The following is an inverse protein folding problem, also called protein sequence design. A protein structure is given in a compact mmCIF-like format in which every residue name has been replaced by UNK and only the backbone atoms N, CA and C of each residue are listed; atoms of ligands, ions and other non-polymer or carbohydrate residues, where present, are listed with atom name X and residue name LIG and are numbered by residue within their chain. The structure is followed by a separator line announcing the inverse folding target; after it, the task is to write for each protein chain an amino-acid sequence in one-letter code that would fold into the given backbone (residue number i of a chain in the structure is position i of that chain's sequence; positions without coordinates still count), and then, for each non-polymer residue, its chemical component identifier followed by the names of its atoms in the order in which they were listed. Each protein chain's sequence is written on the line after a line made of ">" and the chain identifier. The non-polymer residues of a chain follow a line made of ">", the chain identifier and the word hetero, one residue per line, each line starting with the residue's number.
data_IF_776365324226
#
_entry.id   IF_776365324226
#
_cell.length_a   1.000
_cell.length_b   1.000
_cell.length_c   1.000
_cell.angle_alpha   90.00
_cell.angle_beta   90.00
_cell.angle_gamma   90.00
#
_symmetry.space_group_name_H-M   'P 1'
#
loop_
_entity.id
_entity.type
_entity.pdbx_description
1 polymer ?
#
# COMPACT_ATOMS: atom_id res chain seq x y z
N UNK A 1 6.28 -26.78 7.33
CA UNK A 1 4.92 -26.74 6.76
C UNK A 1 5.24 -25.05 6.34
N UNK A 2 5.13 -24.71 5.72
CA UNK A 2 5.06 -22.82 5.14
C UNK A 2 3.76 -22.81 5.39
N UNK A 3 3.92 -21.39 6.59
CA UNK A 3 2.89 -20.87 6.95
C UNK A 3 2.57 -20.03 6.48
N UNK A 4 1.52 -19.96 5.17
CA UNK A 4 0.70 -18.38 4.48
C UNK A 4 0.10 -17.91 5.52
N UNK A 5 1.16 -16.78 5.86
CA UNK A 5 0.49 -15.34 6.76
C UNK A 5 -0.48 -14.77 5.82
N UNK A 6 -1.54 -15.38 6.43
CA UNK A 6 -2.75 -14.61 6.32
C UNK A 6 -2.80 -13.22 7.19
N UNK A 7 -2.26 -12.33 6.25
CA UNK A 7 -2.19 -11.05 6.96
C UNK A 7 -4.00 -10.52 7.23
N UNK A 8 -3.91 -10.52 8.52
CA UNK A 8 -4.94 -10.45 9.12
C UNK A 8 -5.32 -9.28 8.60
N UNK A 9 -6.53 -8.49 8.02
CA UNK A 9 -6.71 -7.12 7.83
C UNK A 9 -7.02 -6.46 9.20
N UNK A 10 -5.63 -5.69 9.32
CA UNK A 10 -5.52 -4.83 10.90
C UNK A 10 -5.81 -3.51 10.51
N UNK A 11 -6.51 -2.99 10.61
CA UNK A 11 -6.52 -1.14 10.41
C UNK A 11 -5.54 -0.48 11.32
N UNK A 12 -4.54 -0.27 10.51
CA UNK A 12 -3.46 0.60 10.78
C UNK A 12 -4.22 1.88 11.04
N UNK A 13 -3.86 2.55 12.23
CA UNK A 13 -3.73 4.18 12.45
C UNK A 13 -2.57 5.05 12.02
N UNK A 14 -2.71 5.94 10.86
CA UNK A 14 -1.81 6.77 10.29
C UNK A 14 -1.61 7.67 10.51
N UNK A 15 -1.21 8.61 10.55
CA UNK A 15 -0.91 9.85 11.27
C UNK A 15 -1.94 10.88 10.57
N UNK A 16 -2.36 10.93 9.57
CA UNK A 16 -3.44 11.32 8.91
C UNK A 16 -4.50 11.07 9.64
N UNK A 17 -4.78 10.04 10.86
CA UNK A 17 -5.67 9.60 11.69
C UNK A 17 -6.57 8.69 10.95
N UNK A 18 -6.37 8.74 9.48
CA UNK A 18 -7.08 7.49 8.64
C UNK A 18 -7.28 6.02 9.17
N UNK A 19 -8.32 5.18 8.97
CA UNK A 19 -7.54 3.73 8.85
C UNK A 19 -7.44 3.29 7.65
N UNK A 20 -6.32 2.99 7.31
CA UNK A 20 -5.65 2.14 6.80
C UNK A 20 -5.77 0.67 6.73
N UNK A 21 -6.10 -0.46 5.93
CA UNK A 21 -6.56 -2.19 6.01
C UNK A 21 -5.50 -2.31 4.72
N UNK A 22 -4.70 -3.39 5.07
CA UNK A 22 -4.15 -4.29 4.24
C UNK A 22 -5.14 -4.83 3.33
N UNK A 23 -5.45 -4.59 2.30
CA UNK A 23 -6.07 -5.91 1.72
C UNK A 23 -5.40 -6.96 0.75
N UNK A 24 -4.60 -6.70 0.34
CA UNK A 24 -3.64 -7.64 -0.63
C UNK A 24 -2.19 -7.30 -0.94
N UNK A 25 -1.48 -8.29 -1.38
CA UNK A 25 0.10 -8.22 -1.35
C UNK A 25 0.17 -9.09 -2.46
N UNK A 26 0.68 -8.44 -4.18
CA UNK A 26 1.34 -9.23 -4.84
C UNK A 26 2.72 -8.90 -4.81
N UNK A 27 3.22 -9.85 -5.04
CA UNK A 27 4.82 -9.99 -5.11
C UNK A 27 5.39 -10.47 -6.13
N UNK A 28 5.56 -9.56 -7.34
CA UNK A 28 5.83 -9.97 -9.14
C UNK A 28 7.64 -9.90 -8.86
N UNK A 29 7.59 -11.66 -8.97
CA UNK A 29 9.24 -12.21 -9.10
C UNK A 29 10.07 -11.63 -10.43
N UNK A 30 9.33 -11.66 -11.05
CA UNK A 30 9.63 -11.29 -12.57
C UNK A 30 10.34 -9.78 -13.19
N UNK A 31 9.28 -9.19 -12.42
CA UNK A 31 8.76 -7.34 -12.47
C UNK A 31 10.15 -6.93 -11.40
N UNK A 32 10.39 -8.00 -10.35
CA UNK A 32 10.51 -7.31 -8.99
C UNK A 32 9.97 -6.65 -8.42
N UNK A 33 8.70 -6.56 -8.82
CA UNK A 33 7.78 -5.47 -8.21
C UNK A 33 6.86 -5.86 -6.85
N UNK A 34 7.37 -5.09 -5.46
CA UNK A 34 6.00 -5.49 -4.76
C UNK A 34 5.04 -4.59 -4.87
N UNK A 35 3.60 -5.13 -5.19
CA UNK A 35 2.10 -4.04 -5.20
C UNK A 35 1.42 -4.39 -3.83
N UNK A 36 1.32 -4.07 -3.08
CA UNK A 36 0.60 -3.99 -1.44
C UNK A 36 -0.71 -2.96 -1.79
N UNK A 37 -1.77 -3.81 -1.86
CA UNK A 37 -2.93 -2.92 -1.75
C UNK A 37 -3.25 -2.80 -0.28
N UNK A 38 -3.95 -1.33 -0.30
CA UNK A 38 -4.93 -1.00 0.89
C UNK A 38 -6.08 -0.70 0.65
N UNK A 39 -6.63 -0.70 1.64
CA UNK A 39 -8.45 0.02 1.57
C UNK A 39 -8.69 0.79 2.85
N UNK A 40 -9.02 1.91 2.66
CA UNK A 40 -9.15 3.13 3.60
C UNK A 40 -10.77 3.32 3.15
N UNK A 41 -12.03 3.16 4.06
CA UNK A 41 -13.41 3.54 3.33
C UNK A 41 -13.12 5.22 3.73
N UNK A 42 -12.65 6.11 4.29
CA UNK A 42 -12.15 7.33 4.18
C UNK A 42 -12.04 8.30 2.78
N UNK A 43 -11.74 7.41 2.01
CA UNK A 43 -11.04 7.73 0.74
C UNK A 43 -12.97 8.28 -0.07
N UNK A 44 -13.68 7.71 0.10
CA UNK A 44 -15.14 7.71 -0.44
C UNK A 44 -15.77 8.94 0.34
N UNK A 45 -14.76 10.03 0.57
CA UNK A 45 -15.46 11.18 1.14
C UNK A 45 -15.86 12.03 1.11
N UNK A 46 -15.75 12.62 -0.30
CA UNK A 46 -16.21 13.23 -1.45
C UNK A 46 -15.59 14.82 -0.81
N UNK A 47 -16.23 15.87 -0.49
CA UNK A 47 -15.04 17.30 -0.13
C UNK A 47 -14.37 16.97 0.99
N UNK A 48 -14.36 16.29 2.20
CA UNK A 48 -13.45 15.99 3.02
C UNK A 48 -12.86 14.54 2.69
N UNK A 49 -12.75 14.47 1.30
CA UNK A 49 -11.75 13.31 0.92
C UNK A 49 -10.42 13.88 1.41
N UNK A 50 -10.02 13.20 2.06
CA UNK A 50 -8.25 12.65 1.89
C UNK A 50 -7.17 13.48 0.96
N UNK A 51 -6.42 14.03 1.27
CA UNK A 51 -5.67 15.06 -0.18
C UNK A 51 -4.86 13.63 -0.42
N UNK A 52 -4.26 13.67 -1.88
CA UNK A 52 -3.76 12.95 -1.85
C UNK A 52 -2.02 13.03 -0.93
N UNK A 53 -1.82 14.39 -1.28
CA UNK A 53 -1.00 14.27 -0.42
C UNK A 53 -0.50 13.89 1.06
N UNK A 54 -1.90 13.59 1.99
CA UNK A 54 -1.90 13.28 3.11
C UNK A 54 -1.97 11.56 2.93
N UNK A 55 -2.68 10.66 1.83
CA UNK A 55 -2.53 9.14 1.76
C UNK A 55 -1.18 9.00 1.44
N UNK A 56 -0.85 10.09 0.75
CA UNK A 56 1.33 10.00 0.31
C UNK A 56 1.82 9.68 1.30
N UNK A 57 1.77 10.27 2.47
CA UNK A 57 2.27 11.01 4.05
C UNK A 57 1.90 9.18 4.71
N UNK A 58 0.97 8.65 4.78
CA UNK A 58 0.63 7.96 5.33
C UNK A 58 1.40 6.67 4.74
N UNK A 59 1.42 6.52 3.39
CA UNK A 59 1.92 5.28 2.71
C UNK A 59 3.24 5.41 2.77
N UNK A 60 3.74 6.46 2.74
CA UNK A 60 4.91 6.49 2.87
C UNK A 60 5.51 6.11 4.54
N UNK A 61 4.78 6.58 5.38
CA UNK A 61 5.03 6.10 6.96
C UNK A 61 4.53 4.59 7.05
N UNK A 62 3.56 3.82 6.59
CA UNK A 62 3.73 2.52 6.23
C UNK A 62 4.49 1.78 5.24
N UNK A 63 4.83 2.34 4.54
CA UNK A 63 6.20 1.55 3.64
C UNK A 63 7.04 1.39 4.78
N UNK A 64 7.47 2.23 5.55
CA UNK A 64 8.79 2.03 6.56
C UNK A 64 8.35 1.38 7.43
N UNK A 65 7.26 1.18 8.19
CA UNK A 65 7.24 0.46 9.26
C UNK A 65 6.07 -0.51 8.82
N UNK A 66 6.16 -0.91 8.01
CA UNK A 66 5.32 -2.25 7.35
C UNK A 66 5.51 -3.16 6.58
N UNK A 67 5.95 -2.29 5.18
CA UNK A 67 6.32 -2.69 3.91
C UNK A 67 7.49 -2.97 4.03
N UNK A 68 8.98 -2.28 4.59
CA UNK A 68 10.22 -2.64 4.38
C UNK A 68 10.26 -3.87 5.38
N UNK A 69 10.21 -4.27 7.19
CA UNK A 69 10.47 -5.26 7.65
C UNK A 69 9.30 -6.34 6.80
N UNK A 70 8.38 -6.14 6.49
CA UNK A 70 7.14 -7.28 5.66
C UNK A 70 8.82 -7.52 4.04
N UNK A 71 9.38 -6.91 3.73
CA UNK A 71 9.90 -7.24 2.58
C UNK A 71 11.33 -7.94 3.22
N UNK A 72 11.60 -7.49 4.56
CA UNK A 72 12.84 -8.14 4.80
C UNK A 72 12.44 -9.49 5.62
N UNK A 73 11.24 -9.85 6.01
CA UNK A 73 11.39 -11.01 6.50
C UNK A 73 10.89 -12.09 5.17
N UNK A 74 10.62 -11.67 4.07
CA UNK A 74 10.62 -12.50 2.25
C UNK A 74 11.97 -12.47 2.22
N UNK A 75 13.25 -12.00 2.29
CA UNK A 75 14.00 -11.80 1.84
C UNK A 75 13.79 -11.23 0.12
N UNK A 76 13.37 -10.42 0.48
CA UNK A 76 13.00 -9.71 -0.83
C UNK A 76 14.36 -8.87 -1.41
N UNK A 77 14.40 -9.38 -2.56
CA UNK A 77 15.46 -8.71 -3.37
C UNK A 77 15.19 -7.15 -4.22
N UNK A 78 14.20 -7.01 -4.95
CA UNK A 78 13.36 -5.87 -5.18
C UNK A 78 13.26 -4.51 -4.56
N UNK A 79 14.01 -3.72 -5.46
CA UNK A 79 13.59 -2.05 -5.16
C UNK A 79 12.29 -1.27 -5.33
N UNK A 80 11.58 -2.06 -6.22
CA UNK A 80 10.62 -1.49 -6.82
C UNK A 80 9.32 -1.66 -6.18
N UNK A 81 8.71 -0.72 -5.16
CA UNK A 81 7.01 -0.93 -4.66
C UNK A 81 6.41 -0.31 -5.32
N UNK A 82 4.99 -0.92 -4.82
CA UNK A 82 3.90 -0.09 -5.81
C UNK A 82 2.64 -0.38 -4.30
N UNK A 83 2.92 1.04 -4.10
CA UNK A 83 1.20 1.18 -3.06
C UNK A 83 0.17 1.47 -3.67
N UNK A 84 -1.16 0.86 -3.23
CA UNK A 84 -2.08 1.42 -3.83
C UNK A 84 -2.93 1.67 -2.82
N UNK A 85 -4.26 2.52 -2.53
CA UNK A 85 -4.96 2.52 -1.73
C UNK A 85 -6.71 2.46 -2.20
N UNK A 86 -7.50 2.10 -2.26
CA UNK A 86 -8.52 2.17 -2.60
C UNK A 86 -9.70 2.24 -1.08
N UNK A 87 -10.90 3.09 -1.89
CA UNK A 87 -12.27 3.05 -0.63
C UNK A 87 -13.19 1.92 -0.44
N UNK A 88 -12.85 1.11 -1.43
CA UNK A 88 -13.39 0.07 -1.30
C UNK A 88 -12.67 -1.53 -1.76
N UNK A 89 -12.99 -2.62 -1.58
CA UNK A 89 -12.11 -4.03 -2.31
C UNK A 89 -12.67 -3.85 -3.61
N UNK A 90 -11.42 -4.00 -4.49
CA UNK A 90 -11.67 -3.83 -6.03
C UNK A 90 -10.84 -5.17 -6.09
N UNK A 91 -11.67 -5.66 -7.20
CA UNK A 91 -10.77 -7.28 -8.13
C UNK A 91 -10.43 -6.38 -8.99
N UNK A 92 -8.71 -7.00 -8.70
CA UNK A 92 -8.01 -6.44 -9.90
C UNK A 92 -8.30 -6.68 -11.38
N UNK A 93 -8.14 -6.22 -11.99
CA UNK A 93 -8.23 -5.78 -13.27
C UNK A 93 -10.13 -5.15 -13.82
N UNK A 94 -10.66 -5.23 -12.86
CA UNK A 94 -11.79 -4.62 -13.29
C UNK A 94 -11.93 -2.98 -12.53
N UNK A 95 -11.75 -2.05 -13.72
CA UNK A 95 -12.09 -0.87 -13.67
C UNK A 95 -13.50 -0.06 -13.01
N UNK A 96 -13.70 0.56 -11.81
CA UNK A 96 -14.96 0.68 -11.31
C UNK A 96 -14.54 2.58 -11.02
N UNK A 97 -15.43 3.27 -11.91
CA UNK A 97 -15.05 4.52 -11.74
C UNK A 97 -15.89 5.45 -10.62
N UNK A 98 -16.68 4.30 -9.68
CA UNK A 98 -17.37 4.92 -8.83
C UNK A 98 -16.27 4.48 -7.56
N UNK A 99 -15.17 4.07 -7.66
CA UNK A 99 -14.03 3.21 -6.19
C UNK A 99 -13.05 4.66 -6.69
N UNK A 100 -12.54 5.30 -5.29
CA UNK A 100 -11.68 6.09 -5.12
C UNK A 100 -10.50 5.05 -5.75
N UNK A 101 -9.33 4.92 -6.29
CA UNK A 101 -7.80 4.25 -6.09
C UNK A 101 -7.13 5.07 -6.35
N UNK A 102 -6.07 5.25 -5.46
CA UNK A 102 -4.87 6.27 -5.42
C UNK A 102 -3.61 4.97 -6.00
N UNK A 103 -2.77 5.06 -6.58
CA UNK A 103 -1.50 4.36 -7.15
C UNK A 103 0.24 5.51 -6.63
N UNK A 104 1.17 5.14 -5.94
CA UNK A 104 2.23 4.93 -5.91
C UNK A 104 3.22 4.23 -5.69
N UNK A 105 4.12 4.51 -6.87
CA UNK A 105 5.13 3.95 -6.69
C UNK A 105 6.25 4.63 -5.44
N UNK A 106 7.03 3.87 -4.97
CA UNK A 106 7.59 3.74 -4.00
C UNK A 106 8.82 3.12 -4.51
N UNK A 107 10.15 3.52 -4.64
CA UNK A 107 11.63 2.94 -3.61
C UNK A 107 12.24 2.38 -2.85
N UNK A 108 12.50 1.41 -2.59
CA UNK A 108 13.29 0.85 -1.18
C UNK A 108 14.61 1.06 -1.41
N UNK A 109 15.72 2.24 -0.71
CA UNK A 109 17.03 2.01 -1.28
C UNK A 109 17.51 2.36 0.35
N UNK A 110 18.25 1.61 0.32
CA UNK A 110 19.34 1.29 1.83
C UNK A 110 17.91 0.78 3.04
N UNK A 111 17.12 -0.03 2.61
CA UNK A 111 15.86 -0.20 3.24
C UNK A 111 15.26 1.22 4.24
N UNK A 112 15.04 2.15 3.28
CA UNK A 112 14.37 2.75 3.44
C UNK A 112 13.22 3.20 2.06
N UNK A 113 12.24 3.71 2.35
CA UNK A 113 11.35 3.87 1.57
C UNK A 113 11.30 5.34 1.10
N UNK A 114 12.04 5.74 -0.32
CA UNK A 114 11.82 6.76 -0.81
C UNK A 114 10.56 7.11 -1.89
N UNK A 115 9.73 8.33 -1.95
CA UNK A 115 9.31 8.96 -2.95
C UNK A 115 10.11 8.69 -4.19
N UNK A 116 9.25 7.77 -5.44
CA UNK A 116 10.41 8.38 -6.50
C UNK A 116 9.16 8.87 -7.17
N UNK A 117 9.27 10.20 -7.33
CA UNK A 117 8.56 11.25 -8.12
C UNK A 117 9.24 11.42 -9.52
N UNK A 118 7.83 10.36 -10.20
CA UNK A 118 8.10 9.93 -11.26
C UNK A 118 7.90 11.52 -12.42
#
# INVERSE_FOLDING_TARGET
>A
MPATAQQTPQPIAVPSGLQIALADVIMDTQAQIARFRFLSPALAGGDDAVTFTEVVDDLTWLCDVVVVPALQQQDWDGDQIVLSVSDKPTTFGIYDPQVVQFFQPFRVTDGRCSWDEF
#
